data_IF_491586220550
#
_entry.id   IF_491586220550
#
_cell.length_a   1.000
_cell.length_b   1.000
_cell.length_c   1.000
_cell.angle_alpha   90.00
_cell.angle_beta   90.00
_cell.angle_gamma   90.00
#
_symmetry.space_group_name_H-M   'P 1'
#
loop_
_entity.id
_entity.type
_entity.pdbx_description
1 polymer ?
#
# COMPACT_ATOMS: atom_id res chain seq x y z
N UNK A 1 -22.63 -24.33 -21.17
CA UNK A 1 -22.81 -23.03 -19.96
C UNK A 1 -21.38 -22.54 -20.23
N UNK A 2 -20.20 -23.30 -19.59
CA UNK A 2 -18.79 -22.65 -19.69
C UNK A 2 -18.16 -22.08 -21.07
N UNK A 3 -18.95 -22.58 -22.60
CA UNK A 3 -18.56 -22.11 -23.49
C UNK A 3 -19.88 -21.15 -23.92
N UNK A 4 -20.70 -20.67 -23.79
CA UNK A 4 -21.57 -19.45 -23.58
C UNK A 4 -20.96 -18.03 -22.77
N UNK A 5 -20.39 -18.69 -21.66
CA UNK A 5 -19.58 -17.60 -20.92
C UNK A 5 -18.58 -17.08 -21.69
N UNK A 6 -17.33 -17.84 -22.47
CA UNK A 6 -16.66 -17.56 -23.09
C UNK A 6 -16.63 -16.51 -23.94
N UNK A 7 -17.65 -16.96 -25.03
CA UNK A 7 -18.20 -16.00 -26.12
C UNK A 7 -18.65 -14.58 -25.39
N UNK A 8 -19.43 -14.35 -24.20
CA UNK A 8 -19.79 -13.35 -24.00
C UNK A 8 -18.83 -12.42 -23.46
N UNK A 9 -17.84 -12.66 -23.22
CA UNK A 9 -16.49 -12.13 -22.54
C UNK A 9 -15.89 -11.53 -23.34
N UNK A 10 -15.58 -12.32 -24.79
CA UNK A 10 -15.18 -12.29 -25.80
C UNK A 10 -15.78 -10.63 -26.62
N UNK A 11 -16.99 -10.53 -26.57
CA UNK A 11 -17.95 -9.90 -26.84
C UNK A 11 -17.66 -8.51 -26.55
N UNK A 12 -17.61 -8.34 -25.18
CA UNK A 12 -17.17 -7.49 -24.60
C UNK A 12 -16.22 -6.45 -24.45
N UNK A 13 -15.07 -7.09 -24.65
CA UNK A 13 -13.67 -6.52 -25.01
C UNK A 13 -13.58 -5.71 -26.11
N UNK A 14 -14.41 -6.40 -27.15
CA UNK A 14 -14.41 -5.43 -28.60
C UNK A 14 -15.25 -4.41 -29.05
N UNK A 15 -15.88 -4.35 -27.75
CA UNK A 15 -16.94 -2.49 -27.55
C UNK A 15 -16.35 -1.51 -27.19
N UNK A 16 -15.01 -1.36 -26.25
CA UNK A 16 -14.34 -0.55 -25.34
C UNK A 16 -13.09 -0.24 -26.23
N UNK A 17 -12.73 -0.52 -27.70
CA UNK A 17 -11.56 -0.28 -28.72
C UNK A 17 -11.99 0.63 -30.03
N UNK A 18 -12.92 1.15 -29.65
CA UNK A 18 -13.58 1.96 -30.92
C UNK A 18 -13.85 3.66 -30.75
N UNK A 19 -13.36 4.36 -29.10
CA UNK A 19 -13.11 5.35 -29.00
C UNK A 19 -12.00 5.71 -28.93
N UNK A 20 -11.65 7.11 -29.57
CA UNK A 20 -10.11 7.94 -29.17
C UNK A 20 -9.10 7.73 -30.38
N UNK A 21 -9.51 7.67 -31.42
CA UNK A 21 -8.35 8.29 -32.58
C UNK A 21 -9.09 9.59 -33.22
N UNK A 22 -8.72 10.71 -32.51
CA UNK A 22 -8.51 11.80 -32.90
C UNK A 22 -6.98 12.44 -32.68
N UNK A 23 -6.72 12.50 -34.12
CA UNK A 23 -5.23 13.21 -34.53
C UNK A 23 -5.27 14.49 -34.31
N UNK A 24 -4.94 15.46 -34.14
CA UNK A 24 -4.31 17.03 -33.70
C UNK A 24 -3.24 17.42 -34.02
N UNK A 25 -2.68 17.73 -35.15
CA UNK A 25 -1.97 18.13 -36.32
C UNK A 25 -0.83 19.09 -35.67
N UNK A 26 0.08 19.10 -36.22
CA UNK A 26 0.83 20.29 -36.25
C UNK A 26 1.44 21.30 -34.82
N UNK A 27 2.89 21.29 -34.55
CA UNK A 27 3.66 22.30 -35.20
C UNK A 27 5.07 22.07 -34.29
N UNK A 28 6.28 22.29 -35.21
CA UNK A 28 7.48 22.38 -34.84
C UNK A 28 7.78 23.91 -33.93
N UNK A 29 8.30 23.86 -33.39
CA UNK A 29 9.47 25.27 -32.92
C UNK A 29 10.90 24.49 -32.10
N UNK A 30 11.56 24.89 -32.72
CA UNK A 30 13.19 24.95 -33.14
C UNK A 30 13.57 26.27 -31.72
N UNK A 31 14.78 25.41 -31.71
CA UNK A 31 15.94 26.57 -30.62
C UNK A 31 15.39 27.02 -30.00
N UNK A 32 16.14 27.47 -28.84
CA UNK A 32 17.38 27.51 -28.06
C UNK A 32 18.38 27.25 -27.04
N UNK A 33 19.70 27.32 -27.03
CA UNK A 33 20.55 26.68 -26.16
C UNK A 33 20.91 28.07 -25.78
N UNK A 34 20.54 28.65 -24.44
CA UNK A 34 21.36 29.68 -23.97
C UNK A 34 21.87 30.29 -22.09
N UNK A 35 23.14 29.39 -21.96
CA UNK A 35 23.96 29.43 -21.33
C UNK A 35 23.46 30.68 -20.80
N UNK A 36 22.84 31.03 -19.42
CA UNK A 36 23.27 32.47 -18.58
C UNK A 36 23.55 32.15 -17.27
N UNK A 37 25.05 32.23 -16.85
CA UNK A 37 25.62 32.57 -15.47
C UNK A 37 24.78 33.71 -14.79
N UNK A 38 23.73 33.35 -14.23
CA UNK A 38 23.23 34.06 -13.06
C UNK A 38 23.70 34.07 -11.52
N UNK A 39 24.53 35.17 -11.38
CA UNK A 39 25.13 35.42 -10.07
C UNK A 39 24.15 35.54 -8.97
N UNK A 40 24.48 35.25 -7.78
CA UNK A 40 23.43 35.12 -6.52
C UNK A 40 22.62 36.58 -6.49
N UNK A 41 21.30 35.81 -6.82
CA UNK A 41 20.35 36.80 -5.16
C UNK A 41 19.62 35.72 -4.56
N UNK A 42 19.90 35.25 -3.31
CA UNK A 42 18.82 34.58 -2.25
C UNK A 42 17.54 35.12 -2.59
N UNK A 43 16.61 34.49 -3.92
CA UNK A 43 15.75 34.54 -3.75
C UNK A 43 14.90 33.85 -2.70
N UNK A 44 14.31 34.45 -1.27
CA UNK A 44 13.78 33.42 -0.76
C UNK A 44 12.72 33.12 -1.18
N UNK A 45 12.48 31.77 -0.94
CA UNK A 45 11.66 31.01 -1.61
C UNK A 45 10.17 30.97 -0.65
N UNK A 46 9.46 31.85 -1.09
CA UNK A 46 8.12 31.50 -0.15
C UNK A 46 7.54 30.42 -1.00
N UNK A 47 8.04 29.28 -0.42
CA UNK A 47 7.87 27.94 -0.24
C UNK A 47 6.68 27.52 0.18
N UNK A 48 5.53 27.81 -0.67
CA UNK A 48 3.97 28.02 -0.45
C UNK A 48 3.71 26.78 0.21
N UNK A 49 3.63 26.64 1.72
CA UNK A 49 3.56 25.62 2.65
C UNK A 49 1.82 24.89 2.52
N UNK A 50 1.08 25.87 1.58
CA UNK A 50 -0.39 25.25 0.95
C UNK A 50 -0.14 23.99 -0.17
N UNK A 51 0.84 24.64 -0.49
CA UNK A 51 1.21 23.53 -1.75
C UNK A 51 1.99 21.94 -1.17
N UNK A 52 2.59 21.58 -0.32
CA UNK A 52 3.52 20.39 -0.20
C UNK A 52 1.51 19.93 0.93
N UNK A 53 0.80 20.76 1.29
CA UNK A 53 -0.23 20.25 2.55
C UNK A 53 -1.19 19.00 1.52
N UNK A 54 -1.34 20.01 0.31
CA UNK A 54 -2.40 19.84 -1.10
C UNK A 54 -1.41 18.43 -1.68
N UNK A 55 -0.21 18.24 -1.77
CA UNK A 55 0.27 16.78 -2.50
C UNK A 55 0.46 16.16 -1.54
N UNK A 56 0.63 16.01 -0.11
CA UNK A 56 0.34 15.08 1.29
C UNK A 56 -1.12 14.55 1.21
N UNK A 57 -2.15 15.27 1.34
CA UNK A 57 -3.62 15.52 1.29
C UNK A 57 -4.10 14.46 -0.15
N UNK A 58 -3.12 14.49 -1.37
CA UNK A 58 -3.22 13.42 -2.22
C UNK A 58 -3.04 12.31 -2.38
N UNK A 59 -1.47 12.35 -1.55
CA UNK A 59 -0.97 10.67 -1.26
C UNK A 59 -1.47 9.78 -0.65
N UNK A 60 -1.58 10.60 0.34
CA UNK A 60 -2.51 9.89 1.83
C UNK A 60 -4.14 9.80 1.92
N UNK A 61 -5.07 9.88 0.36
CA UNK A 61 -6.41 9.47 0.56
C UNK A 61 -6.52 8.26 1.05
N UNK A 62 -7.07 7.93 2.38
CA UNK A 62 -7.81 6.62 3.00
C UNK A 62 -9.07 6.19 1.27
N UNK A 63 -9.30 5.07 1.26
CA UNK A 63 -10.18 4.37 1.33
C UNK A 63 -11.48 4.35 2.23
N UNK A 64 -12.60 4.79 1.63
CA UNK A 64 -13.99 5.40 2.37
C UNK A 64 -14.48 3.92 3.64
N UNK A 65 -13.77 3.06 3.33
CA UNK A 65 -14.20 2.05 3.97
C UNK A 65 -12.84 1.70 5.70
N UNK A 66 -11.71 2.33 4.58
CA UNK A 66 -10.47 2.97 6.11
C UNK A 66 -11.42 3.48 6.91
N UNK A 67 -11.80 4.76 6.13
CA UNK A 67 -12.43 6.33 6.92
C UNK A 67 -13.04 5.84 8.45
N UNK A 68 -14.13 4.68 7.53
CA UNK A 68 -15.24 4.37 8.39
C UNK A 68 -14.70 3.64 9.67
N UNK A 69 -13.53 2.71 8.97
CA UNK A 69 -12.90 2.07 10.64
C UNK A 69 -12.33 3.21 11.35
N UNK A 70 -11.26 3.88 10.88
CA UNK A 70 -10.82 5.00 12.06
C UNK A 70 -11.46 5.48 12.96
N UNK A 71 -12.81 5.67 12.09
CA UNK A 71 -13.98 6.67 12.55
C UNK A 71 -14.54 5.80 14.14
N UNK A 72 -14.63 4.67 13.87
CA UNK A 72 -15.28 3.55 14.92
C UNK A 72 -14.02 3.39 16.13
N UNK A 73 -13.02 3.13 15.42
CA UNK A 73 -11.74 2.66 16.05
C UNK A 73 -11.35 4.22 17.35
N UNK A 74 -11.61 5.19 16.75
CA UNK A 74 -11.57 6.91 17.68
C UNK A 74 -12.49 6.65 18.36
N UNK A 75 -13.70 6.49 18.46
CA UNK A 75 -15.09 6.40 18.96
C UNK A 75 -14.99 5.33 20.20
N UNK A 76 -14.32 4.18 19.78
CA UNK A 76 -14.38 3.06 20.92
C UNK A 76 -13.11 3.17 21.48
N UNK A 77 -12.05 3.91 21.91
CA UNK A 77 -10.81 3.73 22.24
C UNK A 77 -11.39 5.43 23.41
N UNK A 78 -11.57 6.33 22.94
CA UNK A 78 -11.80 7.74 23.47
C UNK A 78 -12.85 8.09 23.95
N UNK A 79 -13.79 7.17 24.07
CA UNK A 79 -15.16 7.36 24.88
C UNK A 79 -15.51 7.40 25.80
N UNK A 80 -15.56 8.27 26.72
CA UNK A 80 -15.94 8.78 28.02
C UNK A 80 -16.36 7.88 28.81
N UNK A 81 -15.88 7.10 30.02
CA UNK A 81 -16.26 6.43 30.95
C UNK A 81 -17.39 6.74 31.28
N UNK A 82 -18.46 7.16 30.93
CA UNK A 82 -19.31 7.62 31.76
C UNK A 82 -20.22 6.26 32.38
N UNK A 83 -19.09 5.23 33.76
CA UNK A 83 -19.70 4.62 34.16
C UNK A 83 -21.00 5.30 35.26
N UNK A 84 -21.49 5.24 35.65
CA UNK A 84 -22.72 5.73 36.23
C UNK A 84 -21.93 5.75 37.42
N UNK A 85 -21.96 6.17 38.46
CA UNK A 85 -20.92 6.67 40.00
C UNK A 85 -21.96 5.39 40.57
N UNK A 86 -21.39 4.32 41.05
CA UNK A 86 -22.08 3.39 42.20
C UNK A 86 -22.29 4.30 42.82
N UNK A 87 -23.62 4.38 43.08
CA UNK A 87 -24.45 5.31 44.00
C UNK A 87 -25.89 5.36 43.11
N UNK A 88 -26.14 5.46 42.22
CA UNK A 88 -27.07 5.96 41.67
C UNK A 88 -28.56 4.82 41.03
N UNK A 89 -29.10 4.54 42.38
CA UNK A 89 -30.34 3.30 42.49
C UNK A 89 -31.23 3.56 41.64
N UNK A 90 -31.39 4.13 40.63
CA UNK A 90 -32.69 4.86 40.02
C UNK A 90 -32.12 5.13 38.65
N UNK A 91 -31.30 4.56 38.19
CA UNK A 91 -30.95 4.11 36.35
C UNK A 91 -31.64 2.66 36.32
N UNK A 92 -33.77 2.98 35.88
CA UNK A 92 -34.10 1.68 35.00
C UNK A 92 -33.57 2.00 33.44
N UNK A 93 -32.99 0.90 33.27
CA UNK A 93 -33.07 0.28 31.88
C UNK A 93 -32.76 1.03 30.94
N UNK A 94 -31.12 2.03 30.78
CA UNK A 94 -31.20 2.58 29.77
C UNK A 94 -29.77 2.01 29.26
N UNK A 95 -29.94 1.32 27.78
CA UNK A 95 -28.42 0.94 27.66
C UNK A 95 -27.07 1.45 27.97
N UNK A 96 -26.36 0.23 28.86
CA UNK A 96 -25.06 0.32 29.60
C UNK A 96 -23.86 0.54 28.29
N UNK A 97 -23.42 1.76 28.14
CA UNK A 97 -22.43 1.47 26.84
C UNK A 97 -21.35 0.80 27.38
N UNK A 98 -21.06 0.67 25.92
CA UNK A 98 -20.31 -0.64 25.99
C UNK A 98 -18.61 -0.02 27.11
N UNK A 99 -18.02 -0.94 27.88
CA UNK A 99 -16.79 -0.47 28.30
C UNK A 99 -15.85 0.11 27.42
N UNK A 100 -15.26 0.81 27.03
CA UNK A 100 -13.81 1.25 26.73
C UNK A 100 -13.33 -0.11 25.98
N UNK A 101 -12.98 0.18 24.87
CA UNK A 101 -12.21 -0.99 24.43
C UNK A 101 -10.56 -0.92 24.17
N UNK A 102 -9.53 -1.43 24.67
CA UNK A 102 -8.15 -1.15 24.37
C UNK A 102 -8.20 -2.13 23.97
N UNK A 103 -6.91 -2.23 22.69
CA UNK A 103 -6.97 -3.44 22.32
C UNK A 103 -5.78 -4.25 23.09
N UNK A 104 -5.74 -5.22 22.72
CA UNK A 104 -5.27 -6.78 23.32
C UNK A 104 -3.76 -6.44 22.95
N UNK A 105 -2.95 -6.70 23.60
CA UNK A 105 -1.76 -6.96 23.63
C UNK A 105 -0.90 -8.11 24.26
N UNK A 106 -0.01 -9.31 23.36
CA UNK A 106 0.67 -9.10 22.15
C UNK A 106 -0.78 -8.76 20.98
N UNK A 107 -1.12 -8.48 19.54
CA UNK A 107 -2.20 -8.74 19.01
C UNK A 107 -1.96 -9.96 17.88
N UNK A 108 -2.62 -10.90 17.51
CA UNK A 108 -2.47 -11.78 16.90
C UNK A 108 -1.65 -11.48 15.92
N UNK A 109 -2.53 -10.72 14.91
CA UNK A 109 -1.35 -10.49 13.48
C UNK A 109 -0.57 -8.98 13.94
N UNK A 110 0.08 -9.34 13.37
CA UNK A 110 1.74 -8.34 13.89
C UNK A 110 1.51 -7.33 12.68
N UNK A 111 2.51 -6.51 12.79
CA UNK A 111 2.24 -5.31 11.90
C UNK A 111 3.35 -6.28 10.61
N UNK A 112 4.51 -6.53 10.88
CA UNK A 112 5.15 -7.30 10.41
C UNK A 112 4.71 -8.72 9.45
N UNK A 113 3.92 -9.31 10.13
CA UNK A 113 3.15 -10.34 9.14
C UNK A 113 2.29 -9.99 8.21
N UNK A 114 1.61 -8.67 8.33
CA UNK A 114 0.76 -8.15 7.29
C UNK A 114 2.04 -7.26 6.22
N UNK A 115 2.58 -6.68 6.19
CA UNK A 115 4.00 -6.42 5.25
C UNK A 115 4.16 -7.14 4.55
N UNK A 116 4.47 -8.64 5.40
CA UNK A 116 5.26 -9.80 4.66
C UNK A 116 4.10 -10.51 3.57
N UNK A 117 2.87 -10.54 3.93
CA UNK A 117 1.67 -10.78 3.33
C UNK A 117 1.25 -9.91 2.06
N UNK A 118 2.16 -8.27 2.31
CA UNK A 118 1.90 -7.58 1.00
C UNK A 118 2.60 -7.81 0.16
N UNK A 119 3.95 -8.20 0.74
CA UNK A 119 5.01 -8.20 -0.05
C UNK A 119 4.47 -10.12 -1.39
N UNK A 120 3.78 -10.67 -0.57
CA UNK A 120 3.70 -12.00 -1.16
C UNK A 120 2.43 -11.69 -2.35
N UNK A 121 1.57 -10.96 -1.87
CA UNK A 121 0.60 -10.74 -2.59
C UNK A 121 0.94 -10.26 -4.18
N UNK A 122 1.86 -8.83 -3.79
CA UNK A 122 2.76 -8.35 -5.13
C UNK A 122 3.61 -9.26 -5.80
N UNK A 123 4.19 -10.17 -5.48
CA UNK A 123 4.79 -11.12 -6.15
C UNK A 123 4.46 -11.85 -6.64
N UNK A 124 2.98 -12.57 -5.93
CA UNK A 124 1.91 -13.34 -7.16
C UNK A 124 1.02 -12.42 -8.05
N UNK A 125 1.03 -11.09 -8.28
CA UNK A 125 0.26 -10.02 -9.02
C UNK A 125 1.25 -10.18 -10.73
N UNK A 126 2.24 -9.65 -9.79
CA UNK A 126 4.20 -10.11 -10.69
C UNK A 126 4.20 -11.38 -11.55
N UNK A 127 4.62 -12.41 -10.79
CA UNK A 127 4.22 -13.56 -11.53
C UNK A 127 3.11 -14.23 -12.27
N UNK A 128 2.16 -13.46 -12.32
CA UNK A 128 0.38 -13.84 -13.22
C UNK A 128 0.63 -12.91 -14.38
N UNK A 129 0.95 -11.31 -14.03
CA UNK A 129 1.56 -10.86 -15.23
C UNK A 129 2.25 -11.29 -16.14
N UNK A 130 3.65 -11.89 -15.87
CA UNK A 130 4.55 -13.37 -16.47
C UNK A 130 3.53 -14.16 -17.50
N UNK A 131 3.29 -14.45 -16.67
CA UNK A 131 2.67 -15.66 -17.39
C UNK A 131 1.69 -15.10 -18.27
N UNK A 132 0.77 -14.38 -18.27
CA UNK A 132 0.19 -13.80 -19.02
C UNK A 132 0.72 -13.37 -20.32
N UNK A 133 1.83 -12.64 -20.28
CA UNK A 133 2.34 -12.41 -21.31
C UNK A 133 3.32 -13.56 -22.49
N UNK A 134 3.38 -14.26 -21.43
CA UNK A 134 3.85 -15.50 -22.07
C UNK A 134 3.04 -16.10 -23.16
N UNK A 135 1.95 -16.70 -22.61
CA UNK A 135 0.64 -17.17 -23.12
C UNK A 135 0.36 -16.32 -24.33
N UNK A 136 0.77 -14.77 -24.51
CA UNK A 136 -0.17 -14.72 -25.48
C UNK A 136 0.73 -14.41 -26.76
N UNK A 137 2.39 -14.75 -26.31
CA UNK A 137 3.31 -14.98 -27.66
C UNK A 137 2.92 -16.69 -27.90
N UNK A 138 2.86 -17.13 -27.45
CA UNK A 138 2.33 -18.26 -28.03
C UNK A 138 1.24 -18.83 -28.51
N UNK A 139 0.04 -17.46 -28.66
CA UNK A 139 -1.13 -18.54 -29.30
C UNK A 139 -1.03 -17.71 -30.62
N UNK A 140 -0.03 -16.67 -31.11
CA UNK A 140 0.76 -16.01 -32.08
C UNK A 140 1.32 -16.89 -33.47
N UNK A 141 2.14 -18.09 -32.57
CA UNK A 141 3.21 -19.05 -33.38
C UNK A 141 2.27 -19.95 -34.10
N UNK A 142 1.40 -20.21 -34.16
CA UNK A 142 0.66 -21.43 -34.22
C UNK A 142 -0.43 -21.51 -35.60
N UNK A 143 -0.08 -20.20 -36.46
CA UNK A 143 -1.04 -20.10 -37.57
C UNK A 143 -0.47 -20.05 -38.93
N UNK A 144 1.18 -19.72 -38.99
CA UNK A 144 1.82 -19.84 -39.95
C UNK A 144 3.44 -20.23 -39.49
N UNK A 145 3.83 -21.22 -40.44
CA UNK A 145 5.04 -21.89 -40.77
C UNK A 145 5.09 -23.21 -40.09
N UNK A 146 4.98 -24.51 -40.25
CA UNK A 146 5.72 -25.16 -41.48
C UNK A 146 7.21 -24.38 -42.12
N UNK A 147 8.33 -23.83 -41.75
CA UNK A 147 9.13 -23.91 -42.19
C UNK A 147 10.58 -23.43 -41.39
N UNK A 148 11.06 -24.31 -41.11
CA UNK A 148 13.13 -24.18 -41.16
C UNK A 148 13.51 -23.39 -39.75
N UNK A 149 13.40 -24.09 -38.58
CA UNK A 149 15.18 -23.95 -37.71
C UNK A 149 15.55 -22.42 -37.69
N UNK A 150 15.78 -21.93 -37.00
CA UNK A 150 16.91 -20.93 -36.40
C UNK A 150 16.60 -20.40 -34.67
N UNK A 151 17.54 -21.08 -34.08
CA UNK A 151 18.55 -21.01 -32.83
C UNK A 151 18.69 -19.94 -31.67
N UNK A 152 17.10 -19.31 -32.08
CA UNK A 152 17.69 -17.65 -31.43
C UNK A 152 16.86 -17.12 -30.58
N UNK A 153 16.13 -18.73 -29.95
CA UNK A 153 14.66 -17.91 -28.59
C UNK A 153 15.57 -18.11 -27.32
N UNK A 154 16.66 -17.95 -27.25
CA UNK A 154 17.12 -18.23 -25.97
C UNK A 154 17.21 -17.07 -24.84
N UNK A 155 17.79 -15.73 -25.94
CA UNK A 155 18.33 -14.50 -25.53
C UNK A 155 16.53 -13.50 -24.34
N UNK A 156 15.68 -13.75 -25.07
CA UNK A 156 14.57 -12.75 -24.92
C UNK A 156 13.95 -12.94 -23.44
N UNK A 157 14.05 -14.29 -23.08
CA UNK A 157 13.59 -14.22 -21.42
C UNK A 157 14.30 -13.74 -20.42
N UNK A 158 15.58 -13.44 -20.28
CA UNK A 158 16.63 -12.76 -19.65
C UNK A 158 16.14 -11.24 -19.19
N UNK A 159 15.20 -10.82 -20.14
CA UNK A 159 14.89 -9.17 -20.16
C UNK A 159 13.85 -9.12 -19.49
N UNK A 160 13.18 -9.67 -18.77
CA UNK A 160 12.07 -10.01 -18.32
C UNK A 160 11.58 -9.99 -16.64
N UNK A 161 13.21 -11.07 -16.58
CA UNK A 161 13.54 -11.34 -15.08
C UNK A 161 14.28 -10.43 -14.37
N UNK A 162 15.47 -9.84 -15.14
CA UNK A 162 16.07 -8.60 -14.15
C UNK A 162 14.96 -7.47 -13.84
N UNK A 163 13.98 -7.07 -14.34
CA UNK A 163 13.06 -6.09 -14.08
C UNK A 163 11.90 -6.37 -12.74
N UNK A 164 12.28 -8.20 -12.67
CA UNK A 164 11.11 -8.89 -11.15
C UNK A 164 11.96 -8.12 -10.17
N UNK A 165 13.43 -9.05 -9.64
CA UNK A 165 13.78 -9.06 -8.74
C UNK A 165 14.00 -7.33 -8.22
N UNK A 166 14.26 -6.81 -9.21
CA UNK A 166 14.11 -5.17 -8.97
C UNK A 166 12.88 -4.77 -8.21
N UNK A 167 11.36 -5.05 -8.89
CA UNK A 167 10.60 -4.73 -8.04
C UNK A 167 10.07 -5.61 -6.86
N UNK A 168 10.86 -6.57 -6.70
CA UNK A 168 10.48 -7.25 -5.55
C UNK A 168 11.46 -6.81 -4.83
N UNK A 169 12.25 -6.43 -5.11
CA UNK A 169 13.42 -5.84 -4.01
C UNK A 169 13.04 -4.34 -3.23
N UNK A 170 12.38 -3.49 -4.35
CA UNK A 170 11.70 -2.29 -3.83
C UNK A 170 10.73 -2.43 -3.06
N UNK A 171 9.62 -3.86 -3.28
CA UNK A 171 8.43 -3.53 -2.36
C UNK A 171 9.18 -4.25 -0.79
N UNK A 172 10.60 -5.04 -0.79
CA UNK A 172 11.01 -5.40 0.40
C UNK A 172 11.83 -3.93 1.35
N UNK A 173 12.18 -3.45 0.59
CA UNK A 173 12.59 -2.11 1.07
C UNK A 173 11.60 -1.11 1.35
N UNK A 174 10.86 -1.09 0.59
CA UNK A 174 8.51 -0.48 1.38
C UNK A 174 8.46 -0.60 2.47
N UNK A 175 8.36 -2.76 2.67
CA UNK A 175 7.89 -2.59 3.40
C UNK A 175 8.92 -2.74 5.30
N UNK A 176 10.05 -2.79 4.55
CA UNK A 176 11.37 -2.47 5.93
C UNK A 176 11.24 -1.17 6.62
N UNK A 177 11.16 -0.16 5.26
CA UNK A 177 10.64 1.78 5.57
C UNK A 177 9.51 1.43 6.42
N UNK A 178 8.49 1.06 6.22
CA UNK A 178 6.56 1.20 6.57
C UNK A 178 7.15 0.77 8.23
N UNK A 179 7.89 -0.36 8.62
CA UNK A 179 7.96 -0.73 9.80
C UNK A 179 8.90 -0.22 10.80
N UNK A 180 10.34 0.27 10.06
CA UNK A 180 11.20 1.42 10.94
C UNK A 180 10.25 2.62 11.37
N UNK A 181 9.71 2.93 10.26
CA UNK A 181 8.77 4.07 10.57
C UNK A 181 7.67 3.60 11.93
N UNK A 182 7.10 3.07 11.60
CA UNK A 182 5.75 2.66 12.55
C UNK A 182 6.69 2.60 13.95
N UNK A 183 7.78 2.04 14.59
CA UNK A 183 8.42 1.21 15.23
C UNK A 183 8.75 2.79 16.27
N UNK A 184 9.17 3.57 15.14
CA UNK A 184 9.59 4.99 15.43
C UNK A 184 8.14 5.50 16.03
N UNK A 185 7.29 5.71 14.85
CA UNK A 185 5.95 6.60 15.49
C UNK A 185 5.13 6.43 16.02
N UNK A 186 5.08 4.65 16.34
CA UNK A 186 4.20 4.48 17.46
C UNK A 186 3.83 5.24 18.86
N UNK A 187 5.01 5.11 19.46
CA UNK A 187 4.76 5.72 20.53
C UNK A 187 4.60 7.44 20.69
N UNK A 188 4.82 7.90 19.90
CA UNK A 188 4.97 8.97 19.81
C UNK A 188 3.29 9.73 19.39
N UNK A 189 2.79 9.15 17.72
CA UNK A 189 1.93 10.41 17.15
C UNK A 189 0.58 9.20 16.71
N UNK A 190 1.18 7.73 17.01
CA UNK A 190 -0.33 6.77 16.73
C UNK A 190 -0.25 6.49 17.49
N UNK A 191 -0.36 6.22 19.20
CA UNK A 191 -1.61 5.99 20.11
C UNK A 191 -2.20 6.93 20.81
N UNK A 192 -3.21 6.57 21.17
CA UNK A 192 -4.46 7.56 21.79
C UNK A 192 -3.79 7.45 22.87
N UNK A 193 -4.00 8.89 23.94
CA UNK A 193 -3.68 8.94 25.28
C UNK A 193 -3.97 7.68 26.11
N UNK A 194 -5.21 7.49 25.81
CA UNK A 194 -5.74 5.84 26.91
C UNK A 194 -5.07 5.08 26.63
N UNK A 195 -4.40 5.28 25.24
CA UNK A 195 -3.38 3.65 25.24
C UNK A 195 -1.97 3.95 25.66
N UNK A 196 -1.13 4.57 25.77
CA UNK A 196 -0.26 5.02 26.43
C UNK A 196 0.28 3.93 27.82
N UNK A 197 -0.27 4.20 28.62
CA UNK A 197 -0.42 3.31 29.57
C UNK A 197 0.20 1.87 29.52
N UNK A 198 -0.78 1.35 28.43
CA UNK A 198 -1.31 -0.19 28.27
C UNK A 198 0.10 -0.46 27.62
N UNK A 199 0.57 0.77 26.34
CA UNK A 199 2.10 0.08 25.63
C UNK A 199 2.48 0.46 27.06
N UNK A 200 2.96 1.00 27.74
CA UNK A 200 4.21 1.45 28.38
C UNK A 200 4.06 -0.24 29.14
N UNK A 201 3.02 -0.49 29.70
CA UNK A 201 3.44 -1.97 30.37
C UNK A 201 3.31 -3.08 29.99
N UNK A 202 3.40 -3.28 28.15
CA UNK A 202 3.47 -4.14 27.42
C UNK A 202 4.93 -4.25 26.98
N UNK A 203 5.90 -3.50 27.05
CA UNK A 203 7.08 -2.93 26.62
C UNK A 203 7.60 -3.37 28.19
N UNK A 204 7.38 -3.09 29.08
CA UNK A 204 7.60 -3.68 30.15
C UNK A 204 7.71 -4.95 30.59
N UNK A 205 6.83 -5.52 30.39
CA UNK A 205 6.59 -7.18 30.54
C UNK A 205 7.71 -7.88 29.79
N UNK A 206 7.46 -7.42 28.62
CA UNK A 206 8.27 -8.24 27.51
C UNK A 206 9.65 -8.17 27.81
N UNK A 207 10.42 -7.07 28.42
CA UNK A 207 11.95 -6.57 28.78
C UNK A 207 11.94 -8.12 29.70
N UNK A 208 11.17 -7.65 31.03
CA UNK A 208 11.15 -8.68 31.78
C UNK A 208 10.95 -10.64 31.33
N UNK A 209 11.23 -10.95 30.69
CA UNK A 209 10.82 -11.91 29.95
C UNK A 209 11.62 -12.69 29.32
N UNK A 210 12.70 -12.06 29.22
CA UNK A 210 14.29 -12.43 28.67
C UNK A 210 15.07 -12.80 29.75
N UNK A 211 15.16 -14.61 29.41
CA UNK A 211 16.04 -15.21 30.60
C UNK A 211 17.39 -14.71 30.47
N UNK A 212 17.96 -14.47 31.39
CA UNK A 212 19.16 -13.88 31.45
C UNK A 212 20.16 -15.12 30.93
N UNK A 213 20.94 -15.01 29.44
CA UNK A 213 21.36 -15.50 28.87
C UNK A 213 22.60 -16.12 30.15
N UNK A 214 22.95 -17.17 30.10
CA UNK A 214 23.86 -17.37 31.29
C UNK A 214 25.40 -16.99 30.95
N UNK A 215 25.49 -16.53 32.16
CA UNK A 215 27.21 -15.90 31.18
C UNK A 215 27.99 -17.07 31.32
N UNK A 216 28.30 -17.34 30.23
CA UNK A 216 29.75 -17.82 29.50
C UNK A 216 31.32 -17.79 30.43
#
# INVERSE_FOLDING_TARGET
EIEREKKERKLKRKKNQKVDNKEDDDSDTSVNSSHRNCRGKKKKSSDSSEDIKDALASCCELPFTLKAVLADDHDKITRPNNFPSKGDNNAKSGKLKPKRLVHILPANISVKLILAQFVKVKQRELNEIIIADKKEREDVIDEDSSSTATSSQNELCTFGKMNQDEELNKWKSFSEGILNLFDEMLPKYVLYNQERNHYLHSICNFNSSKPLSPSE
#
